data_IF_692465340412
#
_entry.id   IF_692465340412
#
_cell.length_a   1.000
_cell.length_b   1.000
_cell.length_c   1.000
_cell.angle_alpha   90.00
_cell.angle_beta   90.00
_cell.angle_gamma   90.00
#
_symmetry.space_group_name_H-M   'P 1'
#
loop_
_entity.id
_entity.type
_entity.pdbx_description
1 polymer ?
#
# COMPACT_ATOMS: atom_id res chain seq x y z
N UNK A 1 21.58 -18.07 -20.39
CA UNK A 1 20.81 -16.64 -19.62
C UNK A 1 21.33 -17.36 -18.13
N UNK A 2 21.90 -16.93 -17.60
CA UNK A 2 22.67 -17.02 -16.06
C UNK A 2 21.23 -17.52 -15.39
N UNK A 3 21.29 -19.09 -15.40
CA UNK A 3 20.59 -19.78 -14.06
C UNK A 3 20.87 -19.39 -12.97
N UNK A 4 21.95 -18.68 -12.49
CA UNK A 4 22.73 -18.57 -11.44
C UNK A 4 22.37 -17.43 -10.87
N UNK A 5 21.70 -17.21 -9.72
CA UNK A 5 21.44 -15.52 -9.49
C UNK A 5 21.93 -15.35 -8.39
N UNK A 6 23.18 -16.00 -7.73
CA UNK A 6 24.21 -15.52 -6.55
C UNK A 6 25.17 -14.55 -6.50
N UNK A 7 24.84 -13.96 -7.80
CA UNK A 7 26.14 -13.15 -7.89
C UNK A 7 25.50 -11.92 -8.34
N UNK A 8 24.27 -11.63 -7.73
CA UNK A 8 23.13 -10.33 -8.03
C UNK A 8 23.38 -9.64 -7.12
N UNK A 9 24.53 -9.49 -6.47
CA UNK A 9 24.86 -8.61 -5.37
C UNK A 9 25.15 -7.40 -5.30
N UNK A 10 24.46 -6.30 -4.53
CA UNK A 10 24.80 -4.48 -4.70
C UNK A 10 25.34 -4.02 -3.33
N UNK A 11 26.29 -3.33 -3.52
CA UNK A 11 26.76 -3.00 -2.07
C UNK A 11 26.14 -1.47 -1.75
N UNK A 12 25.67 -1.54 -0.73
CA UNK A 12 24.45 -0.22 -0.79
C UNK A 12 25.61 1.09 0.20
N UNK A 13 25.29 2.20 -0.57
CA UNK A 13 26.16 3.00 0.08
C UNK A 13 25.43 4.43 0.41
N UNK A 14 25.22 4.19 1.66
CA UNK A 14 23.45 5.24 1.99
C UNK A 14 23.96 5.82 3.55
N UNK A 15 23.40 7.08 3.82
CA UNK A 15 23.34 7.33 5.05
C UNK A 15 22.75 6.42 5.92
N UNK A 16 23.39 6.82 7.68
CA UNK A 16 22.96 5.61 8.56
C UNK A 16 21.17 5.91 8.61
N UNK A 17 20.72 5.07 9.55
CA UNK A 17 19.54 5.13 10.21
C UNK A 17 19.82 5.29 11.67
N UNK A 18 20.07 6.41 12.03
CA UNK A 18 20.52 6.52 13.93
C UNK A 18 18.92 7.07 14.46
N UNK A 19 19.06 6.18 15.87
CA UNK A 19 17.50 6.43 16.62
C UNK A 19 17.54 7.31 16.95
N UNK A 20 18.72 8.48 17.07
CA UNK A 20 18.82 10.50 17.78
C UNK A 20 18.47 11.17 16.50
N UNK A 21 18.44 10.33 15.12
CA UNK A 21 18.30 10.93 14.01
C UNK A 21 17.04 11.01 13.58
N UNK A 22 16.16 9.64 13.73
CA UNK A 22 14.39 9.33 13.88
C UNK A 22 13.56 9.81 14.60
N UNK A 23 12.62 10.56 13.60
CA UNK A 23 11.23 11.23 14.07
C UNK A 23 10.72 10.10 15.43
N UNK A 24 10.40 10.49 16.71
CA UNK A 24 10.14 9.88 17.58
C UNK A 24 8.42 9.03 17.05
N UNK A 25 7.75 10.21 15.67
CA UNK A 25 6.59 9.73 15.80
C UNK A 25 6.83 9.03 14.26
N UNK A 26 6.32 7.13 13.78
CA UNK A 26 6.54 6.64 12.85
C UNK A 26 6.20 7.30 11.63
N UNK A 27 4.86 8.31 11.71
CA UNK A 27 3.97 8.71 10.71
C UNK A 27 4.75 9.71 10.04
N UNK A 28 5.33 10.57 11.27
CA UNK A 28 6.62 11.85 10.07
C UNK A 28 7.75 11.04 9.62
N UNK A 29 8.48 10.13 10.47
CA UNK A 29 9.34 9.67 9.68
C UNK A 29 8.77 9.14 8.18
N UNK A 30 7.82 8.31 8.36
CA UNK A 30 7.71 8.06 7.06
C UNK A 30 7.42 9.01 5.94
N UNK A 31 6.65 10.14 5.94
CA UNK A 31 6.39 10.94 5.27
C UNK A 31 7.48 12.03 4.79
N UNK A 32 8.99 11.79 5.69
CA UNK A 32 9.99 12.48 5.27
C UNK A 32 10.87 11.50 4.57
N UNK A 33 10.91 10.47 4.62
CA UNK A 33 11.30 9.48 4.00
C UNK A 33 10.33 9.14 2.35
N UNK A 34 9.55 9.14 2.35
CA UNK A 34 8.23 9.55 1.47
C UNK A 34 8.65 10.37 0.40
N UNK A 35 8.85 11.84 0.89
CA UNK A 35 9.06 13.15 0.40
C UNK A 35 10.75 12.58 -0.16
N UNK A 36 11.42 12.81 0.65
CA UNK A 36 12.63 12.27 -0.28
C UNK A 36 12.82 11.09 -1.47
N UNK A 37 12.07 10.20 -1.46
CA UNK A 37 11.24 9.10 -2.27
C UNK A 37 10.86 9.73 -3.81
N UNK A 38 10.30 10.51 -3.48
CA UNK A 38 9.66 11.54 -4.60
C UNK A 38 10.19 12.52 -5.05
N UNK A 39 11.05 12.86 -4.17
CA UNK A 39 12.46 14.13 -4.59
C UNK A 39 13.54 13.52 -5.41
N UNK A 40 13.55 12.07 -5.17
CA UNK A 40 14.94 11.11 -5.80
C UNK A 40 14.32 11.06 -7.23
N UNK A 41 12.82 10.75 -7.05
CA UNK A 41 12.64 10.82 -8.26
C UNK A 41 12.35 9.05 -8.94
N UNK A 42 11.94 8.27 -7.61
CA UNK A 42 11.57 6.70 -7.28
C UNK A 42 9.97 6.86 -8.03
N UNK A 43 10.05 6.02 -9.09
CA UNK A 43 9.18 5.55 -9.88
C UNK A 43 8.00 4.85 -9.05
N UNK A 44 6.95 5.69 -8.83
CA UNK A 44 5.79 5.25 -8.31
C UNK A 44 5.96 5.00 -6.62
N UNK A 45 6.11 5.98 -5.83
CA UNK A 45 6.76 6.19 -4.36
C UNK A 45 5.58 5.83 -3.76
N UNK A 46 4.16 5.40 -4.14
CA UNK A 46 3.56 5.72 -3.32
C UNK A 46 2.87 3.91 -3.71
N UNK A 47 3.58 2.93 -4.62
CA UNK A 47 3.33 1.54 -4.66
C UNK A 47 3.81 0.76 -3.30
N UNK A 48 2.78 -0.18 -2.81
CA UNK A 48 3.52 -0.70 -1.76
C UNK A 48 2.66 -1.96 -1.96
N UNK A 49 3.62 -3.04 -1.33
CA UNK A 49 2.60 -5.00 -1.15
C UNK A 49 2.17 -4.56 -0.26
N UNK A 50 0.86 -5.65 -0.68
CA UNK A 50 -0.01 -5.42 0.01
C UNK A 50 -0.51 -7.02 0.49
N UNK A 51 -0.22 -7.51 2.04
CA UNK A 51 -0.46 -8.69 2.31
C UNK A 51 -1.61 -8.96 3.16
N UNK A 52 -2.28 -9.70 2.62
CA UNK A 52 -3.38 -10.48 3.24
C UNK A 52 -3.35 -11.81 3.66
N UNK A 53 -4.37 -12.48 4.37
CA UNK A 53 -4.79 -13.70 4.88
C UNK A 53 -5.87 -14.24 4.73
N UNK A 54 -6.51 -15.39 4.30
CA UNK A 54 -7.79 -15.98 5.01
C UNK A 54 -7.59 -16.21 6.65
N UNK A 55 -9.10 -16.46 6.75
CA UNK A 55 -9.44 -16.54 8.26
C UNK A 55 -8.68 -18.00 8.82
N UNK A 56 -7.94 -19.01 7.63
CA UNK A 56 -7.04 -20.24 7.90
C UNK A 56 -5.77 -19.84 7.37
N UNK A 57 -5.41 -18.68 7.67
CA UNK A 57 -3.89 -17.96 8.08
C UNK A 57 -3.05 -18.52 6.26
N UNK A 58 -3.70 -18.40 4.90
CA UNK A 58 -3.33 -18.47 3.93
C UNK A 58 -2.57 -17.26 3.63
N UNK A 59 -1.69 -16.78 3.38
CA UNK A 59 -1.19 -15.75 2.89
C UNK A 59 -1.76 -15.20 1.14
N UNK A 60 -1.56 -14.29 1.20
CA UNK A 60 -1.70 -13.56 -0.27
C UNK A 60 -1.09 -12.39 -0.57
N UNK A 61 -0.76 -11.87 -1.62
CA UNK A 61 0.19 -10.64 -1.40
C UNK A 61 -0.19 -10.21 -2.83
N UNK A 62 -0.58 -8.49 -2.97
CA UNK A 62 -0.47 -7.59 -4.30
C UNK A 62 -0.04 -6.40 -4.18
N UNK A 63 0.28 -5.70 -4.99
CA UNK A 63 0.63 -4.52 -5.44
C UNK A 63 -0.88 -3.36 -4.91
N UNK A 64 -1.09 -2.80 -4.30
CA UNK A 64 -1.79 -1.29 -4.03
C UNK A 64 -1.34 -0.02 -3.99
N UNK A 65 -1.70 0.89 -4.43
CA UNK A 65 -1.14 2.33 -3.98
C UNK A 65 -1.85 3.28 -2.97
N UNK A 66 -0.67 3.31 -2.08
CA UNK A 66 -0.94 4.58 -0.95
C UNK A 66 -1.63 6.02 -1.33
N UNK A 67 -3.04 6.38 -1.08
CA UNK A 67 -3.27 7.53 -1.41
C UNK A 67 -3.72 8.54 -0.35
N UNK A 68 -3.48 8.14 1.22
CA UNK A 68 -3.34 9.38 1.86
C UNK A 68 -2.49 8.32 3.38
N UNK A 69 -1.72 9.44 3.74
CA UNK A 69 -1.10 8.76 5.61
C UNK A 69 -1.43 10.05 6.21
N UNK A 70 -1.74 9.31 6.94
CA UNK A 70 -2.39 10.20 8.54
C UNK A 70 -1.71 9.68 9.94
N UNK A 71 -1.96 10.32 11.11
CA UNK A 71 -1.65 9.60 12.42
C UNK A 71 -2.92 8.46 12.46
N UNK A 72 -4.04 8.36 11.87
CA UNK A 72 -5.02 7.54 12.08
C UNK A 72 -4.52 5.78 11.19
N UNK A 73 -3.59 6.37 10.02
CA UNK A 73 -3.07 4.91 9.30
C UNK A 73 -2.78 5.31 7.74
N UNK A 74 -2.56 4.11 7.15
CA UNK A 74 -2.31 4.08 5.49
C UNK A 74 -3.10 3.87 5.25
N UNK A 75 -3.84 4.95 4.18
CA UNK A 75 -5.33 4.57 3.44
C UNK A 75 -5.15 4.01 1.74
N UNK A 76 -5.70 3.17 1.20
CA UNK A 76 -5.76 2.80 -0.14
C UNK A 76 -7.07 1.88 -0.52
N UNK A 77 -7.60 1.93 -2.03
CA UNK A 77 -8.87 1.95 -2.23
C UNK A 77 -8.93 0.81 -3.15
N UNK A 78 -9.58 -0.31 -3.17
CA UNK A 78 -9.86 -1.15 -4.13
C UNK A 78 -11.39 -1.66 -3.69
N UNK A 79 -12.20 -2.43 -4.48
CA UNK A 79 -13.13 -3.58 -3.95
C UNK A 79 -13.42 -4.12 -2.99
N UNK A 80 -14.45 -4.30 -2.20
CA UNK A 80 -14.79 -5.01 -1.58
C UNK A 80 -15.22 -6.34 -1.31
N UNK A 81 -15.44 -6.90 -2.93
CA UNK A 81 -15.67 -7.64 -3.06
C UNK A 81 -14.62 -8.64 -3.84
N UNK A 82 -13.43 -8.25 -4.14
CA UNK A 82 -12.48 -8.93 -4.48
C UNK A 82 -11.42 -9.61 -2.97
N UNK A 83 -10.72 -10.50 -3.95
CA UNK A 83 -10.17 -11.78 -3.40
C UNK A 83 -9.28 -10.98 -1.56
N UNK A 84 -8.53 -9.75 -1.70
CA UNK A 84 -7.99 -9.01 -0.59
C UNK A 84 -9.23 -8.30 0.50
N UNK A 85 -10.23 -7.90 -0.52
CA UNK A 85 -11.27 -7.37 0.03
C UNK A 85 -11.97 -8.72 1.05
N UNK A 86 -12.12 -9.42 0.58
CA UNK A 86 -13.41 -10.50 1.54
C UNK A 86 -11.58 -11.18 2.78
N UNK A 87 -11.03 -11.14 1.93
CA UNK A 87 -9.65 -11.97 3.44
C UNK A 87 -9.74 -11.12 4.56
N UNK A 88 -9.33 -8.83 3.88
CA UNK A 88 -9.82 -8.10 5.54
C UNK A 88 -10.71 -8.18 6.01
N UNK A 89 -12.80 -8.53 5.26
CA UNK A 89 -13.55 -8.81 6.04
C UNK A 89 -13.47 -9.94 6.80
N UNK A 90 -12.54 -10.78 6.84
CA UNK A 90 -12.82 -12.38 7.77
C UNK A 90 -11.58 -11.90 8.27
N UNK A 91 -10.12 -11.30 8.08
CA UNK A 91 -8.86 -11.60 9.00
C UNK A 91 -8.37 -9.96 8.64
N UNK A 92 -8.68 -9.16 9.18
CA UNK A 92 -8.38 -7.64 9.10
C UNK A 92 -7.00 -7.48 9.38
N UNK A 93 -5.88 -8.44 10.15
CA UNK A 93 -4.70 -8.48 10.07
C UNK A 93 -3.72 -8.24 8.77
N UNK A 94 -2.99 -7.45 8.79
CA UNK A 94 -2.42 -7.16 7.54
C UNK A 94 -1.17 -6.72 7.78
N UNK A 95 -0.32 -6.63 6.44
CA UNK A 95 1.03 -6.07 6.34
C UNK A 95 1.34 -5.32 5.21
N UNK A 96 2.22 -3.84 4.97
CA UNK A 96 1.80 -3.30 3.72
C UNK A 96 3.69 -3.15 4.04
N UNK A 97 4.14 -3.46 2.60
CA UNK A 97 5.43 -2.95 2.43
C UNK A 97 5.94 -1.63 1.11
N UNK A 98 6.64 -1.10 1.37
CA UNK A 98 7.08 0.41 0.86
C UNK A 98 8.61 -0.75 0.31
N UNK A 99 9.02 -0.17 -1.23
CA UNK A 99 10.12 -0.52 -1.43
C UNK A 99 11.34 0.54 -2.67
N UNK A 100 11.84 1.40 -1.91
CA UNK A 100 12.51 2.19 -2.56
C UNK A 100 14.04 1.92 -2.95
N UNK A 101 14.21 1.07 -4.25
CA UNK A 101 15.38 0.24 -4.43
C UNK A 101 16.32 0.93 -4.75
N UNK A 102 16.42 2.53 -5.38
CA UNK A 102 17.33 3.03 -5.72
C UNK A 102 17.79 3.90 -4.47
N UNK A 103 16.99 4.20 -3.45
CA UNK A 103 17.37 4.19 -2.08
C UNK A 103 17.89 3.68 -1.01
N UNK A 104 17.87 2.09 -1.10
CA UNK A 104 18.17 0.80 -0.80
C UNK A 104 17.22 1.12 0.71
N UNK A 105 16.05 1.22 0.59
CA UNK A 105 14.95 1.58 1.37
C UNK A 105 13.89 1.00 1.60
N UNK A 106 13.53 0.26 2.92
CA UNK A 106 12.29 -0.09 2.73
C UNK A 106 11.18 0.01 4.10
N UNK A 107 10.02 0.25 4.43
CA UNK A 107 9.08 0.44 5.31
C UNK A 107 8.37 -0.76 5.48
N UNK A 108 8.30 -1.40 6.38
CA UNK A 108 7.43 -2.35 6.61
C UNK A 108 6.45 -1.93 7.78
N UNK A 109 4.95 -1.99 7.23
CA UNK A 109 4.24 -1.89 8.47
C UNK A 109 2.61 -2.67 8.71
N UNK A 110 2.52 -3.44 9.82
CA UNK A 110 1.81 -4.24 10.23
C UNK A 110 0.67 -3.35 10.96
N UNK A 111 -0.38 -4.30 11.29
CA UNK A 111 -1.93 -3.59 11.89
C UNK A 111 -3.02 -4.15 11.20
N UNK A 112 -3.91 -3.03 11.56
CA UNK A 112 -5.50 -4.00 11.39
C UNK A 112 -5.80 -2.83 9.69
N UNK A 113 -6.80 -3.37 9.25
CA UNK A 113 -7.65 -2.50 8.29
C UNK A 113 -9.61 -2.42 8.71
N UNK A 114 -9.37 -1.47 8.75
CA UNK A 114 -10.73 -0.92 8.85
C UNK A 114 -11.26 -0.39 7.46
N UNK A 115 -12.86 -0.43 6.78
CA UNK A 115 -13.31 -0.14 6.21
C UNK A 115 -13.41 1.44 6.37
N UNK A 116 -13.19 2.45 5.31
CA UNK A 116 -13.28 3.51 5.65
C UNK A 116 -15.18 3.79 5.66
N UNK A 117 -15.62 5.28 5.98
CA UNK A 117 -17.08 5.32 5.54
C UNK A 117 -17.50 5.84 4.37
N UNK A 118 -18.24 5.75 4.13
CA UNK A 118 -19.27 5.91 2.73
C UNK A 118 -18.80 6.98 2.26
N UNK A 119 -18.89 7.98 3.31
CA UNK A 119 -18.57 9.60 2.67
C UNK A 119 -16.87 9.67 2.41
N UNK A 120 -16.74 9.42 3.34
CA UNK A 120 -14.07 9.33 3.00
C UNK A 120 -14.67 8.57 1.62
N UNK A 121 -14.77 7.70 1.54
CA UNK A 121 -15.11 7.20 -0.14
C UNK A 121 -15.40 7.43 -0.85
N UNK A 122 -16.60 8.07 -1.20
CA UNK A 122 -17.06 8.95 -2.11
C UNK A 122 -16.14 10.39 -2.43
N UNK A 123 -15.74 11.29 -1.40
CA UNK A 123 -15.48 12.01 -1.50
C UNK A 123 -14.06 12.15 -2.46
N UNK A 124 -13.18 10.70 -2.32
CA UNK A 124 -11.97 10.01 -2.60
C UNK A 124 -12.33 9.67 -4.23
N UNK A 125 -13.27 9.05 -4.27
CA UNK A 125 -14.15 8.61 -5.60
C UNK A 125 -14.10 9.94 -6.59
N UNK A 126 -14.59 11.12 -6.10
CA UNK A 126 -15.29 11.93 -6.99
C UNK A 126 -13.71 12.54 -7.53
N UNK A 127 -12.70 12.67 -6.78
CA UNK A 127 -11.52 13.26 -7.23
C UNK A 127 -10.62 12.64 -8.25
N UNK A 128 -11.29 11.24 -8.74
CA UNK A 128 -10.57 10.41 -10.06
C UNK A 128 -10.90 10.94 -11.30
N UNK A 129 -9.88 10.67 -11.74
CA UNK A 129 -10.64 10.85 -13.51
C UNK A 129 -11.82 10.56 -14.20
N UNK A 130 -12.35 10.51 -14.65
CA UNK A 130 -13.67 10.15 -14.86
C UNK A 130 -13.75 8.98 -15.55
N UNK A 131 -12.87 8.78 -16.54
CA UNK A 131 -12.37 7.07 -17.12
C UNK A 131 -12.21 6.00 -15.73
N UNK A 132 -11.52 6.43 -15.03
CA UNK A 132 -11.16 5.71 -13.73
C UNK A 132 -12.36 5.72 -13.09
N UNK A 133 -13.15 6.19 -13.05
CA UNK A 133 -14.83 6.32 -12.17
C UNK A 133 -15.06 5.27 -12.62
N UNK A 134 -15.58 5.30 -14.68
CA UNK A 134 -16.17 4.46 -15.26
C UNK A 134 -15.62 3.16 -15.39
N UNK A 135 -14.19 2.78 -14.97
CA UNK A 135 -13.68 1.33 -14.92
C UNK A 135 -14.01 0.78 -13.62
N UNK A 136 -14.15 1.58 -12.57
CA UNK A 136 -14.86 1.08 -11.73
C UNK A 136 -16.21 -0.09 -11.87
N UNK A 137 -17.14 0.04 -12.46
CA UNK A 137 -18.48 -0.60 -13.17
C UNK A 137 -18.27 -1.16 -13.99
N UNK A 138 -16.94 -1.64 -14.81
CA UNK A 138 -16.71 -2.21 -15.84
C UNK A 138 -16.98 -3.97 -15.53
N UNK A 139 -16.24 -4.57 -13.96
CA UNK A 139 -16.40 -5.41 -13.60
C UNK A 139 -16.23 -5.76 -11.89
N UNK A 140 -16.69 -6.58 -11.31
CA UNK A 140 -16.48 -6.99 -10.04
C UNK A 140 -14.89 -7.69 -9.90
N UNK A 141 -14.07 -6.89 -9.15
CA UNK A 141 -12.77 -7.29 -9.12
C UNK A 141 -12.30 -8.60 -8.78
N UNK A 142 -11.40 -9.10 -9.37
CA UNK A 142 -11.01 -10.67 -9.19
C UNK A 142 -11.79 -11.84 -9.69
N UNK A 143 -13.41 -11.33 -10.26
CA UNK A 143 -14.02 -12.70 -11.23
C UNK A 143 -13.09 -13.00 -12.20
N UNK A 144 -13.41 -14.26 -12.93
CA UNK A 144 -12.99 -14.45 -14.26
C UNK A 144 -14.06 -14.01 -15.25
N UNK A 145 -13.45 -13.47 -16.06
CA UNK A 145 -13.94 -13.15 -17.08
C UNK A 145 -14.03 -13.98 -18.46
N UNK A 146 -14.33 -13.92 -19.49
CA UNK A 146 -14.65 -14.39 -20.47
C UNK A 146 -13.17 -14.20 -21.71
N UNK A 147 -12.84 -12.89 -21.67
CA UNK A 147 -12.09 -12.37 -22.85
C UNK A 147 -11.78 -10.84 -22.06
N UNK A 148 -10.63 -10.57 -23.04
CA UNK A 148 -9.69 -8.67 -22.65
C UNK A 148 -10.93 -7.86 -24.12
N UNK A 149 -11.71 -8.69 -24.69
CA UNK A 149 -12.88 -8.14 -25.52
C UNK A 149 -14.40 -8.29 -24.43
N UNK A 150 -14.88 -8.61 -23.25
CA UNK A 150 -15.49 -8.39 -22.89
C UNK A 150 -15.64 -6.94 -21.91
N UNK A 151 -14.15 -6.81 -21.66
CA UNK A 151 -14.01 -5.49 -20.67
C UNK A 151 -13.82 -4.55 -21.45
N UNK A 152 -13.69 -3.94 -22.91
CA UNK A 152 -13.26 -3.27 -24.02
C UNK A 152 -14.98 -2.50 -24.08
N UNK A 153 -16.33 -3.70 -24.80
CA UNK A 153 -17.36 -3.87 -24.78
C UNK A 153 -18.12 -3.16 -23.45
N UNK A 154 -18.10 -3.50 -22.15
CA UNK A 154 -18.44 -3.54 -21.48
C UNK A 154 -18.26 -2.08 -20.40
N UNK A 155 -16.60 -1.40 -20.75
CA UNK A 155 -16.12 0.39 -20.79
C UNK A 155 -17.12 0.99 -21.52
N UNK A 156 -17.24 0.45 -22.67
CA UNK A 156 -18.20 1.11 -23.75
C UNK A 156 -19.32 1.30 -23.39
N UNK A 157 -20.15 0.39 -22.85
CA UNK A 157 -21.59 0.03 -22.11
C UNK A 157 -21.61 0.99 -21.10
N UNK A 158 -20.42 1.41 -20.54
CA UNK A 158 -20.89 1.75 -19.03
C UNK A 158 -20.51 3.31 -19.70
N UNK A 159 -19.78 4.00 -20.49
CA UNK A 159 -19.66 5.21 -20.80
C UNK A 159 -20.79 5.90 -21.76
N UNK A 160 -21.36 4.59 -22.33
CA UNK A 160 -22.70 4.74 -22.90
C UNK A 160 -24.13 5.39 -21.59
N UNK A 161 -23.94 4.68 -20.53
CA UNK A 161 -24.54 4.91 -19.28
C UNK A 161 -24.66 6.50 -18.36
N UNK A 162 -22.91 6.36 -18.85
CA UNK A 162 -22.59 7.65 -17.75
C UNK A 162 -22.04 8.92 -18.82
N UNK A 163 -22.86 9.43 -19.66
CA UNK A 163 -22.15 10.27 -20.56
C UNK A 163 -21.70 11.47 -20.19
N UNK A 164 -21.82 11.75 -18.96
CA UNK A 164 -21.62 12.94 -18.16
C UNK A 164 -20.48 12.69 -16.76
N UNK A 165 -19.99 14.01 -16.36
CA UNK A 165 -19.43 13.76 -15.54
C UNK A 165 -19.73 13.28 -14.49
N UNK A 166 -21.17 13.16 -13.80
CA UNK A 166 -21.34 12.26 -12.94
C UNK A 166 -21.58 10.70 -13.10
N UNK A 167 -20.59 10.08 -12.50
CA UNK A 167 -20.49 8.70 -12.51
C UNK A 167 -20.62 8.30 -10.51
N UNK A 168 -21.84 7.72 -10.14
CA UNK A 168 -21.67 7.41 -9.23
C UNK A 168 -20.81 6.07 -8.37
N UNK A 169 -20.35 6.59 -7.39
CA UNK A 169 -19.91 5.44 -6.79
C UNK A 169 -20.06 3.94 -6.33
N UNK A 170 -19.99 2.54 -7.21
CA UNK A 170 -20.55 1.57 -6.60
C UNK A 170 -20.58 1.07 -5.37
N UNK A 171 -21.07 1.02 -4.65
CA UNK A 171 -20.84 0.49 -3.27
C UNK A 171 -20.08 -0.85 -3.03
N UNK A 172 -19.94 -1.23 -3.59
CA UNK A 172 -18.54 -2.37 -3.84
C UNK A 172 -17.00 -1.86 -3.65
N UNK A 173 -17.10 -0.86 -4.46
CA UNK A 173 -15.71 0.15 -4.39
C UNK A 173 -15.53 0.85 -2.98
N UNK A 174 -14.34 0.84 -1.66
CA UNK A 174 -14.57 1.28 -0.85
C UNK A 174 -12.77 1.65 -0.80
N UNK A 175 -12.63 2.10 0.32
CA UNK A 175 -11.20 2.67 0.87
C UNK A 175 -10.93 2.20 2.00
N UNK A 176 -9.77 1.65 2.36
CA UNK A 176 -9.54 0.73 3.63
C UNK A 176 -8.08 2.02 4.16
N UNK A 177 -8.70 1.70 5.82
CA UNK A 177 -7.43 2.21 6.21
C UNK A 177 -6.46 1.40 7.59
N UNK A 178 -5.20 0.95 7.20
CA UNK A 178 -4.48 0.45 8.07
C UNK A 178 -4.38 1.20 9.20
N UNK A 179 -4.70 1.11 10.05
CA UNK A 179 -4.23 1.29 11.34
C UNK A 179 -3.03 0.54 12.03
N UNK A 180 -1.65 1.15 11.98
CA UNK A 180 -0.76 0.46 12.11
C UNK A 180 -0.37 -0.10 13.73
N UNK A 181 -0.19 -1.01 14.14
CA UNK A 181 0.44 -1.45 15.52
C UNK A 181 2.22 -1.43 15.43
N UNK A 182 3.05 -1.94 14.22
CA UNK A 182 4.52 -2.11 13.96
C UNK A 182 4.29 -1.33 13.00
N UNK A 183 6.02 -0.30 12.30
CA UNK A 183 6.58 0.42 11.49
C UNK A 183 7.74 0.18 11.47
N UNK A 184 8.40 -0.80 10.93
CA UNK A 184 9.84 -1.32 10.27
C UNK A 184 10.44 0.21 9.24
N UNK A 185 11.56 0.93 9.60
CA UNK A 185 12.41 1.56 8.96
C UNK A 185 13.55 0.47 8.62
N UNK A 186 14.17 -0.15 7.49
CA UNK A 186 14.97 -0.48 7.12
C UNK A 186 15.78 0.44 5.92
N UNK A 187 17.35 0.64 5.96
CA UNK A 187 18.29 0.80 5.47
C UNK A 187 18.96 0.18 4.89
N UNK A 188 19.36 0.15 3.84
CA UNK A 188 20.37 -0.75 3.37
C UNK A 188 22.09 0.01 3.53
N UNK A 189 22.75 -1.12 4.25
CA UNK A 189 24.17 -1.20 4.39
C UNK A 189 25.13 -1.37 3.76
N UNK A 190 26.44 -1.26 3.92
CA UNK A 190 27.59 -1.97 3.24
C UNK A 190 27.65 -3.08 4.28
N UNK A 191 28.33 -4.02 3.67
CA UNK A 191 28.43 -5.43 4.48
C UNK A 191 26.98 -6.32 5.19
N UNK A 192 26.12 -5.97 4.84
CA UNK A 192 24.91 -6.08 5.34
C UNK A 192 24.34 -6.14 6.35
N UNK A 193 25.47 -5.03 7.03
CA UNK A 193 24.85 -4.29 8.19
C UNK A 193 24.01 -3.59 8.04
N UNK A 194 23.07 -3.80 7.47
CA UNK A 194 21.47 -2.61 7.55
C UNK A 194 21.54 -1.69 8.86
N UNK A 195 20.32 -0.69 8.81
CA UNK A 195 20.17 -0.10 9.91
C UNK A 195 18.57 -0.65 9.57
N UNK A 196 17.69 -1.37 11.19
CA UNK A 196 16.92 -1.43 11.51
C UNK A 196 16.36 -0.85 12.77
N UNK A 197 15.24 0.19 12.10
CA UNK A 197 14.16 0.72 13.58
C UNK A 197 13.00 0.03 13.44
N UNK A 198 12.68 -0.28 14.40
CA UNK A 198 11.18 -0.86 14.89
C UNK A 198 10.13 0.08 15.53
N UNK A 199 9.45 0.60 15.60
CA UNK A 199 8.19 1.02 16.05
C UNK A 199 7.44 0.49 16.56
N UNK A 200 7.30 0.13 18.01
CA UNK A 200 5.99 -0.78 18.37
C UNK A 200 4.87 0.46 18.91
N UNK A 201 3.56 -0.21 18.54
CA UNK A 201 2.61 1.26 19.14
C UNK A 201 2.39 0.70 21.14
N UNK A 202 2.91 1.80 21.69
CA UNK A 202 1.67 1.67 23.16
C UNK A 202 1.18 3.14 23.49
N UNK A 203 0.67 2.58 24.90
CA UNK A 203 -0.13 3.41 25.33
C UNK A 203 0.67 4.69 25.65
N UNK A 204 0.29 5.83 25.11
CA UNK A 204 0.68 7.25 25.01
C UNK A 204 2.07 7.57 23.87
N UNK A 205 2.15 5.98 22.65
CA UNK A 205 3.00 6.78 22.02
C UNK A 205 3.80 5.33 20.87
N UNK A 206 4.91 5.36 20.88
CA UNK A 206 5.99 4.53 20.47
C UNK A 206 7.12 4.46 20.71
N UNK A 207 7.36 2.89 21.12
CA UNK A 207 8.36 2.86 21.44
C UNK A 207 9.14 2.00 20.65
N UNK A 208 10.49 2.49 19.97
CA UNK A 208 11.73 2.63 18.98
C UNK A 208 12.65 1.63 19.74
N UNK A 209 12.99 0.99 18.41
CA UNK A 209 14.31 -0.44 18.71
C UNK A 209 14.92 -0.51 17.82
N UNK A 210 16.11 -0.99 18.03
CA UNK A 210 17.05 -2.00 16.59
C UNK A 210 16.92 -2.90 16.72
N UNK A 211 16.40 -3.60 15.60
CA UNK A 211 16.83 -5.03 15.34
C UNK A 211 18.45 -5.45 14.95
N UNK A 212 18.55 -6.63 14.99
CA UNK A 212 19.50 -6.89 13.96
C UNK A 212 19.46 -6.87 13.29
N UNK A 213 20.24 -6.93 11.48
CA UNK A 213 20.27 -6.99 10.08
C UNK A 213 19.84 -7.97 9.54
#
# INVERSE_FOLDING_TARGET
MADDFSDLRQEYRHVALLEQEADANPVAQFKDWFGQAVDYGVPLPNAMALATATRDGKPNVRFVLLKDVSEQGFTFYTHSVSVKGREMAENPDVALVFYWTQMHRQVRVEGRAHLLSDEEADAYFNTRPHDSRLAVWVADQSVEIESREYLENRMAEIAEQYPGESVPRPATWTGYRVVPERIEFWQGRESRLHDRLLYTREEGGWNIVRLAP
#
